data_IF_797787152471
#
_entry.id   IF_797787152471
#
_cell.length_a   1.000
_cell.length_b   1.000
_cell.length_c   1.000
_cell.angle_alpha   90.00
_cell.angle_beta   90.00
_cell.angle_gamma   90.00
#
_symmetry.space_group_name_H-M   'P 1'
#
loop_
_entity.id
_entity.type
_entity.pdbx_description
1 polymer ?
#
# COMPACT_ATOMS: atom_id res chain seq x y z
N UNK A 1 -10.09 5.05 -11.56
CA UNK A 1 -8.76 5.06 -12.26
C UNK A 1 -8.16 3.79 -11.97
N UNK A 2 -7.46 3.41 -12.83
CA UNK A 2 -6.32 1.98 -12.73
C UNK A 2 -5.24 2.22 -11.58
N UNK A 3 -4.70 0.96 -10.72
CA UNK A 3 -3.96 1.12 -10.03
C UNK A 3 -2.82 0.35 -9.71
N UNK A 4 -1.53 -0.05 -9.41
CA UNK A 4 -0.86 -1.13 -9.10
C UNK A 4 -0.96 -1.48 -7.88
N UNK A 5 -1.23 -2.99 -7.74
CA UNK A 5 -1.23 -3.29 -6.12
C UNK A 5 -0.27 -4.56 -6.00
N UNK A 6 1.15 -4.25 -5.45
CA UNK A 6 1.95 -4.93 -4.97
C UNK A 6 1.56 -6.48 -3.55
N UNK A 7 1.27 -7.17 -3.41
CA UNK A 7 1.11 -8.14 -2.27
C UNK A 7 2.61 -8.54 -2.05
N UNK A 8 3.15 -8.45 -0.45
CA UNK A 8 4.26 -9.45 -0.16
C UNK A 8 4.10 -10.38 0.75
N UNK A 9 4.51 -11.32 1.28
CA UNK A 9 4.68 -12.12 2.47
C UNK A 9 6.38 -11.99 2.13
N UNK A 10 6.80 -11.57 3.53
CA UNK A 10 8.17 -10.89 4.07
C UNK A 10 8.69 -11.84 5.10
N UNK A 11 9.73 -12.64 5.26
CA UNK A 11 10.13 -13.24 6.43
C UNK A 11 10.64 -12.19 7.27
N UNK A 12 9.65 -12.89 8.55
CA UNK A 12 9.43 -11.66 10.00
C UNK A 12 8.40 -11.11 10.24
N UNK A 13 7.84 -10.88 8.87
CA UNK A 13 6.41 -10.06 9.60
C UNK A 13 5.12 -11.58 9.33
N UNK A 14 4.32 -10.95 10.61
CA UNK A 14 3.23 -11.87 11.00
C UNK A 14 1.82 -11.51 9.87
N UNK A 15 2.34 -10.89 8.85
CA UNK A 15 1.06 -10.58 7.61
C UNK A 15 1.40 -10.14 6.80
N UNK A 16 0.58 -10.15 5.53
CA UNK A 16 1.23 -9.39 4.44
C UNK A 16 1.10 -8.20 4.42
N UNK A 17 1.97 -7.97 3.25
CA UNK A 17 2.15 -6.25 3.26
C UNK A 17 1.80 -5.81 1.83
N UNK A 18 1.05 -5.30 1.54
CA UNK A 18 0.68 -4.50 0.63
C UNK A 18 1.30 -3.41 0.30
N UNK A 19 1.47 -2.93 -1.00
CA UNK A 19 2.44 -1.76 -1.58
C UNK A 19 1.64 -1.35 -2.80
N UNK A 20 1.20 -0.01 -3.28
CA UNK A 20 0.60 0.69 -4.23
C UNK A 20 1.26 2.09 -3.87
N UNK A 21 1.30 2.77 -5.40
CA UNK A 21 1.52 2.45 -6.87
C UNK A 21 2.85 2.16 -7.37
N UNK A 22 3.10 0.60 -7.52
CA UNK A 22 4.74 1.08 -7.84
C UNK A 22 4.98 0.80 -9.36
N UNK A 23 3.80 0.98 -10.28
CA UNK A 23 4.07 0.58 -11.68
C UNK A 23 3.22 1.35 -12.76
N UNK A 24 2.32 1.78 -12.44
CA UNK A 24 1.33 2.73 -13.03
C UNK A 24 1.20 4.25 -12.90
N UNK A 25 0.70 5.14 -11.58
CA UNK A 25 0.52 6.37 -11.43
C UNK A 25 1.87 6.76 -11.05
N UNK A 26 2.25 7.86 -12.11
CA UNK A 26 3.52 8.38 -11.71
C UNK A 26 3.60 9.24 -10.47
N UNK A 27 2.79 10.51 -10.93
CA UNK A 27 2.85 11.56 -9.35
C UNK A 27 0.97 11.64 -9.51
N UNK A 28 0.38 10.98 -8.52
CA UNK A 28 -0.88 10.87 -8.19
C UNK A 28 -0.99 12.07 -7.09
N UNK A 29 -2.33 12.84 -8.16
CA UNK A 29 -2.54 13.51 -6.95
C UNK A 29 -3.85 13.26 -5.61
N UNK A 30 -4.18 14.04 -4.87
CA UNK A 30 -4.97 13.76 -4.18
C UNK A 30 -6.33 12.66 -4.29
N UNK A 31 -6.92 13.26 -5.18
CA UNK A 31 -7.92 12.38 -5.98
C UNK A 31 -8.16 10.81 -6.16
N UNK A 32 -6.48 10.98 -7.09
CA UNK A 32 -6.03 9.78 -7.76
C UNK A 32 -5.53 8.95 -6.18
N UNK A 33 -4.57 9.58 -5.10
CA UNK A 33 -4.54 8.20 -3.98
C UNK A 33 -5.78 7.86 -3.20
N UNK A 34 -6.69 8.98 -3.34
CA UNK A 34 -8.24 8.26 -2.74
C UNK A 34 -8.22 7.20 -3.70
N UNK A 35 -8.40 7.42 -4.54
CA UNK A 35 -8.92 5.88 -6.00
C UNK A 35 -7.58 4.54 -5.99
N UNK A 36 -6.13 5.14 -5.72
CA UNK A 36 -5.27 3.92 -5.11
C UNK A 36 -5.76 3.10 -3.97
N UNK A 37 -6.16 4.02 -3.03
CA UNK A 37 -6.55 3.07 -1.80
C UNK A 37 -7.64 2.26 -2.00
N UNK A 38 -8.26 2.91 -2.65
CA UNK A 38 -10.04 2.26 -2.79
C UNK A 38 -9.88 0.89 -3.58
N UNK A 39 -8.71 0.78 -4.73
CA UNK A 39 -8.11 -0.36 -5.28
C UNK A 39 -7.46 -0.97 -4.51
N UNK A 40 -6.92 -0.90 -3.72
CA UNK A 40 -5.52 -1.47 -2.38
C UNK A 40 -6.81 -2.28 -1.71
N UNK A 41 -7.57 -1.50 -1.11
CA UNK A 41 -8.45 -2.17 -0.08
C UNK A 41 -9.43 -3.02 -0.66
N UNK A 42 -9.73 -3.19 -1.81
CA UNK A 42 -10.45 -4.21 -2.41
C UNK A 42 -9.09 -5.68 -2.64
N UNK A 43 -7.91 -5.59 -3.25
CA UNK A 43 -7.28 -6.53 -3.04
C UNK A 43 -7.11 -6.92 -1.21
N UNK A 44 -6.48 -6.23 -0.68
CA UNK A 44 -6.91 -6.32 1.12
C UNK A 44 -7.38 -7.80 1.33
N UNK A 45 -9.21 -6.69 1.01
CA UNK A 45 -10.19 -7.98 1.51
C UNK A 45 -10.07 -9.03 0.92
N UNK A 46 -9.84 -8.98 -0.67
CA UNK A 46 -9.97 -10.48 -1.20
C UNK A 46 -8.74 -10.93 -0.58
N UNK A 47 -7.28 -10.88 0.29
CA UNK A 47 -6.59 -11.32 0.66
C UNK A 47 -6.81 -11.77 2.20
N UNK A 48 -7.92 -11.16 2.54
CA UNK A 48 -9.00 -11.72 3.86
C UNK A 48 -8.30 -10.82 5.54
N UNK A 49 -8.07 -9.78 4.91
CA UNK A 49 -7.91 -8.63 5.41
C UNK A 49 -9.31 -7.65 5.70
N UNK A 50 -10.36 -7.56 6.61
CA UNK A 50 -11.47 -7.50 6.90
C UNK A 50 -11.26 -5.75 7.01
N UNK A 51 -10.31 -5.10 7.58
CA UNK A 51 -10.20 -4.03 7.86
C UNK A 51 -8.57 -3.10 7.72
N UNK A 52 -8.34 -3.18 6.61
CA UNK A 52 -6.59 -3.30 6.72
C UNK A 52 -6.54 -1.38 7.03
N UNK A 53 -5.57 -1.69 7.09
CA UNK A 53 -4.69 -0.35 7.52
C UNK A 53 -3.55 0.50 6.75
N UNK A 54 -4.37 1.45 6.16
CA UNK A 54 -3.43 2.54 5.07
C UNK A 54 -2.88 2.77 5.54
N UNK A 55 -1.19 3.38 5.75
CA UNK A 55 -0.16 4.18 6.05
C UNK A 55 0.29 4.79 4.29
N UNK A 56 -0.53 6.17 4.65
CA UNK A 56 0.49 7.29 3.86
C UNK A 56 1.81 7.44 4.19
N UNK A 57 3.21 6.91 3.31
CA UNK A 57 3.93 6.46 3.68
C UNK A 57 4.66 8.00 3.34
N UNK A 58 5.16 8.48 4.28
CA UNK A 58 6.10 9.63 3.96
C UNK A 58 7.72 9.53 4.49
N UNK A 59 8.63 10.67 4.54
CA UNK A 59 9.46 10.62 4.85
C UNK A 59 9.74 11.01 6.64
N UNK A 60 8.87 11.86 6.95
CA UNK A 60 8.68 12.22 7.85
C UNK A 60 7.10 11.93 8.73
N UNK A 61 7.22 12.03 9.96
CA UNK A 61 5.85 11.54 10.62
C UNK A 61 4.84 12.72 11.17
N UNK A 62 5.60 14.16 10.88
CA UNK A 62 4.96 15.14 11.25
C UNK A 62 4.37 15.77 9.54
N UNK A 63 3.30 16.37 9.37
CA UNK A 63 2.57 17.75 8.25
C UNK A 63 3.58 18.49 8.33
N UNK A 64 4.14 18.61 6.98
CA UNK A 64 5.14 19.92 6.48
C UNK A 64 4.66 20.43 5.46
N UNK A 65 4.20 21.88 5.23
CA UNK A 65 3.50 22.10 3.83
C UNK A 65 4.72 22.56 2.65
N UNK A 66 5.60 22.25 3.03
CA UNK A 66 7.26 22.23 1.92
C UNK A 66 7.21 20.46 1.65
N UNK A 67 6.29 19.23 2.07
CA UNK A 67 6.33 18.11 1.39
C UNK A 67 4.85 17.70 1.30
N UNK A 68 5.06 17.83 0.02
CA UNK A 68 3.52 17.41 -0.66
C UNK A 68 2.68 16.40 0.34
N UNK A 69 3.63 15.09 0.16
CA UNK A 69 2.90 13.61 0.73
C UNK A 69 2.72 13.53 1.81
N UNK A 70 3.21 14.81 3.12
CA UNK A 70 2.66 14.87 4.14
C UNK A 70 1.21 15.43 4.36
N UNK A 71 1.49 16.40 3.22
CA UNK A 71 -0.23 16.98 3.38
C UNK A 71 -0.74 16.18 2.49
N UNK A 72 -0.74 15.57 2.01
CA UNK A 72 -1.90 14.46 1.36
C UNK A 72 -2.29 13.54 2.08
N UNK A 73 -1.27 13.02 2.93
CA UNK A 73 -1.38 12.14 3.93
C UNK A 73 -2.66 12.86 4.82
N UNK A 74 -2.45 13.45 5.67
CA UNK A 74 -3.01 14.30 6.69
C UNK A 74 -4.64 14.46 6.25
N UNK A 75 -4.46 14.62 4.53
CA UNK A 75 -5.91 15.17 4.31
C UNK A 75 -6.55 13.42 4.36
N UNK A 76 -5.64 12.33 3.95
CA UNK A 76 -6.56 11.53 3.54
C UNK A 76 -6.51 10.59 4.76
N UNK A 77 -6.00 11.48 6.05
CA UNK A 77 -6.80 10.43 7.29
C UNK A 77 -7.91 11.24 7.95
N UNK A 78 -7.95 12.83 7.20
CA UNK A 78 -9.30 13.16 7.84
C UNK A 78 -10.54 12.81 7.07
N UNK A 79 -10.38 12.42 5.38
CA UNK A 79 -11.21 12.11 4.68
C UNK A 79 -11.83 10.17 5.32
N UNK A 80 -10.24 9.36 5.61
CA UNK A 80 -10.86 8.65 6.15
C UNK A 80 -11.87 9.05 7.69
N UNK A 81 -11.31 9.09 8.16
CA UNK A 81 -12.10 9.76 10.06
C UNK A 81 -13.54 10.34 9.41
N UNK A 82 -14.09 10.75 8.20
CA UNK A 82 -15.12 11.66 7.93
C UNK A 82 -16.17 10.49 6.82
N UNK A 83 -15.86 9.13 6.85
CA UNK A 83 -15.64 8.30 5.99
C UNK A 83 -16.39 8.75 4.50
N UNK A 84 -15.17 9.62 3.85
CA UNK A 84 -14.99 9.80 2.62
C UNK A 84 -14.39 8.28 2.06
N UNK A 85 -13.49 8.03 2.69
CA UNK A 85 -12.78 6.47 2.24
C UNK A 85 -13.89 5.83 3.56
N UNK A 86 -13.71 4.05 2.94
CA UNK A 86 -14.19 3.63 3.39
C UNK A 86 -13.77 2.04 3.46
N UNK A 87 -14.05 0.88 4.16
CA UNK A 87 -13.57 -0.28 4.25
C UNK A 87 -11.84 -0.30 4.66
N UNK A 88 -11.73 0.96 5.56
CA UNK A 88 -10.41 0.82 5.74
C UNK A 88 -9.92 1.95 7.27
N UNK A 89 -8.64 1.94 7.28
CA UNK A 89 -8.44 2.91 8.51
C UNK A 89 -7.41 3.56 7.60
N UNK A 90 -7.25 4.66 7.84
CA UNK A 90 -6.17 5.89 6.64
C UNK A 90 -5.70 6.48 7.73
N UNK A 91 -4.66 6.46 8.28
CA UNK A 91 -4.02 7.38 9.02
C UNK A 91 -2.31 7.48 8.56
N UNK A 92 -1.80 9.08 8.94
CA UNK A 92 -0.63 9.36 8.14
C UNK A 92 -0.36 11.01 8.20
N UNK A 93 0.76 11.28 8.15
CA UNK A 93 2.12 11.15 7.49
C UNK A 93 2.36 10.10 8.58
N UNK A 94 3.23 8.81 8.12
CA UNK A 94 3.57 8.32 8.78
C UNK A 94 5.29 7.89 8.34
N UNK A 95 5.92 7.54 8.95
CA UNK A 95 7.54 7.67 7.89
C UNK A 95 7.48 5.83 7.99
N UNK A 96 8.16 5.19 7.28
CA UNK A 96 8.47 4.18 6.77
C UNK A 96 8.62 2.57 8.17
N UNK A 97 9.68 3.22 8.99
CA UNK A 97 9.67 2.85 10.41
C UNK A 97 8.39 2.55 11.20
N UNK A 98 7.69 3.59 11.02
CA UNK A 98 6.42 4.04 11.85
C UNK A 98 5.54 3.17 11.64
N UNK A 99 5.31 3.37 10.17
CA UNK A 99 4.05 2.36 9.45
C UNK A 99 4.18 0.88 10.08
N UNK A 100 5.74 0.12 10.28
CA UNK A 100 5.89 -1.21 10.20
C UNK A 100 6.11 -1.60 11.64
N UNK A 101 6.87 -0.82 12.30
CA UNK A 101 7.44 -1.16 13.72
C UNK A 101 6.35 -0.81 14.65
N UNK A 102 5.92 -1.33 15.43
CA UNK A 102 5.26 -0.66 16.80
C UNK A 102 6.03 0.12 17.97
N UNK A 103 7.58 -0.56 17.68
CA UNK A 103 8.72 0.15 18.65
C UNK A 103 9.11 0.87 18.22
N UNK A 104 9.16 1.10 16.66
CA UNK A 104 9.54 2.89 16.60
C UNK A 104 8.97 3.72 16.31
N UNK A 105 7.28 3.40 16.25
CA UNK A 105 6.13 4.18 16.52
C UNK A 105 5.82 4.99 18.50
N UNK A 106 6.57 3.51 19.10
CA UNK A 106 6.34 3.85 20.59
C UNK A 106 7.53 4.94 20.62
N UNK A 107 8.52 4.95 20.29
CA UNK A 107 10.02 5.54 20.53
C UNK A 107 9.63 6.67 20.20
N UNK A 108 8.64 7.24 18.76
CA UNK A 108 8.71 8.74 18.73
C UNK A 108 7.18 9.06 19.00
N UNK A 109 6.70 8.39 19.96
CA UNK A 109 5.16 9.05 20.82
C UNK A 109 4.17 9.32 19.63
N UNK A 110 4.20 8.13 18.89
CA UNK A 110 3.61 8.18 17.75
C UNK A 110 2.05 7.75 18.33
N UNK A 111 0.64 8.21 18.65
CA UNK A 111 -0.54 7.42 18.89
C UNK A 111 -1.72 7.31 17.21
N UNK A 112 -1.63 6.15 17.00
CA UNK A 112 -1.89 6.09 15.81
C UNK A 112 -2.85 4.52 15.72
N UNK A 113 -3.80 3.95 14.66
CA UNK A 113 -4.48 3.22 14.69
C UNK A 113 -3.37 1.85 13.66
N UNK A 114 -3.17 2.75 13.02
CA UNK A 114 -2.15 2.02 12.13
C UNK A 114 -0.89 2.06 12.15
N UNK A 115 -0.19 2.80 12.76
CA UNK A 115 1.33 3.12 13.15
C UNK A 115 1.92 1.43 13.88
N UNK A 116 2.68 0.68 13.19
CA UNK A 116 3.20 -0.26 13.59
C UNK A 116 2.08 -1.62 12.82
N UNK A 117 1.35 -0.97 12.50
CA UNK A 117 0.33 -2.53 12.05
C UNK A 117 0.03 -2.40 10.26
N UNK A 118 0.74 -1.16 9.88
CA UNK A 118 0.09 -1.07 8.48
C UNK A 118 0.13 -2.28 7.50
N UNK A 119 -0.85 -2.74 7.13
CA UNK A 119 -1.22 -3.47 5.68
C UNK A 119 -0.60 -3.12 4.68
N UNK A 120 -1.02 -1.94 4.20
CA UNK A 120 -1.14 -1.54 3.16
C UNK A 120 -0.31 0.54 3.14
N UNK A 121 0.74 -0.02 2.53
CA UNK A 121 2.04 1.15 2.01
C UNK A 121 1.33 2.22 0.56
N UNK A 122 0.48 3.15 1.27
CA UNK A 122 0.19 4.03 -0.27
C UNK A 122 2.13 5.10 -0.21
N UNK A 123 2.27 4.46 -1.26
CA UNK A 123 3.39 5.57 -1.27
C UNK A 123 3.64 6.88 -2.13
N UNK A 124 4.09 7.93 -2.12
CA UNK A 124 4.07 9.10 -2.75
C UNK A 124 3.89 9.43 -4.30
N UNK A 125 4.50 8.63 -4.61
CA UNK A 125 4.81 8.55 -6.26
C UNK A 125 5.73 7.26 -6.95
N UNK A 126 5.63 6.94 -7.93
CA UNK A 126 5.91 5.82 -8.77
C UNK A 126 7.60 5.38 -8.53
N UNK A 127 8.31 6.89 -8.14
CA UNK A 127 9.74 6.06 -8.15
C UNK A 127 10.18 5.71 -6.58
N UNK A 128 9.23 6.75 -5.88
CA UNK A 128 9.55 6.03 -4.22
C UNK A 128 8.77 4.45 -4.33
N UNK A 129 7.92 4.20 -5.00
CA UNK A 129 7.08 3.12 -4.94
C UNK A 129 7.79 1.90 -5.17
N UNK A 130 8.74 1.78 -6.52
CA UNK A 130 9.11 1.17 -7.55
C UNK A 130 10.49 1.00 -6.97
N UNK A 131 12.00 1.87 -6.41
CA UNK A 131 12.51 1.46 -5.81
C UNK A 131 12.52 0.61 -4.18
N UNK A 132 11.31 0.92 -3.94
CA UNK A 132 10.46 0.17 -2.53
C UNK A 132 10.44 -1.48 -3.03
N UNK A 133 9.39 -1.92 -4.19
CA UNK A 133 9.39 -2.53 -4.89
C UNK A 133 10.55 -3.47 -4.95
N UNK A 134 11.57 -3.09 -5.60
CA UNK A 134 12.73 -3.40 -6.09
C UNK A 134 13.54 -3.71 -4.84
N UNK A 135 13.77 -3.02 -3.72
CA UNK A 135 14.30 -3.40 -2.42
C UNK A 135 13.94 -4.39 -2.03
N UNK A 136 12.34 -4.97 -1.72
CA UNK A 136 11.74 -5.90 -1.15
C UNK A 136 12.32 -7.10 -1.79
N UNK A 137 12.10 -6.72 -3.42
CA UNK A 137 12.14 -8.30 -4.21
C UNK A 137 13.68 -8.92 -4.51
N UNK A 138 14.60 -7.63 -4.33
CA UNK A 138 16.06 -7.99 -4.42
C UNK A 138 16.59 -8.39 -3.24
N UNK A 139 16.35 -8.03 -2.28
CA UNK A 139 17.37 -7.46 -0.57
C UNK A 139 16.72 -8.63 0.69
N UNK A 140 14.97 -8.52 0.44
CA UNK A 140 14.71 -8.94 1.56
C UNK A 140 14.32 -10.70 1.21
N UNK A 141 13.82 -11.51 2.19
CA UNK A 141 13.64 -12.88 1.53
C UNK A 141 11.98 -12.86 1.35
N UNK A 142 11.39 -12.64 0.50
CA UNK A 142 10.20 -12.43 0.60
C UNK A 142 9.56 -13.29 -0.82
N UNK A 143 8.56 -13.42 -0.77
CA UNK A 143 7.69 -13.57 -1.65
C UNK A 143 6.42 -12.50 -2.46
N UNK A 144 6.15 -12.21 -3.90
CA UNK A 144 4.96 -11.01 -4.29
C UNK A 144 4.13 -11.67 -5.47
N UNK A 145 3.13 -10.96 -5.47
CA UNK A 145 2.57 -11.09 -6.42
C UNK A 145 2.22 -9.76 -6.99
N UNK A 146 1.54 -9.13 -7.97
CA UNK A 146 1.11 -7.99 -8.25
C UNK A 146 0.09 -7.89 -9.51
N UNK A 147 -0.67 -6.86 -9.27
CA UNK A 147 -1.67 -6.95 -10.64
C UNK A 147 -2.32 -5.25 -10.24
N UNK A 148 -3.00 -4.98 -11.91
CA UNK A 148 -3.76 -3.82 -11.59
C UNK A 148 -5.02 -3.41 -11.25
N UNK A 149 -5.71 -3.39 -10.60
CA UNK A 149 -6.98 -3.05 -10.34
C UNK A 149 -7.51 -1.50 -10.84
N UNK A 150 -9.04 -1.42 -10.70
CA UNK A 150 -9.90 -0.44 -10.83
C UNK A 150 -10.53 -0.07 -12.32
N UNK A 151 -10.77 -1.72 -13.19
CA UNK A 151 -10.70 -2.12 -14.09
C UNK A 151 -12.03 -3.04 -14.00
N UNK A 152 -12.62 -3.57 -15.11
CA UNK A 152 -14.04 -4.18 -15.04
C UNK A 152 -13.57 -5.97 -14.21
N UNK A 153 -12.13 -6.01 -15.01
CA UNK A 153 -11.54 -7.17 -14.34
C UNK A 153 -9.88 -6.86 -13.63
N UNK A 154 -9.50 -7.29 -12.92
CA UNK A 154 -7.46 -7.65 -12.55
C UNK A 154 -6.91 -7.69 -13.75
N UNK A 155 -6.09 -7.22 -14.08
CA UNK A 155 -4.95 -7.31 -15.18
C UNK A 155 -3.46 -8.09 -14.71
N UNK A 156 -3.03 -8.83 -14.73
CA UNK A 156 -1.86 -9.27 -14.57
C UNK A 156 -0.72 -8.82 -15.00
N UNK A 157 -0.16 -7.56 -14.66
CA UNK A 157 1.43 -7.25 -14.68
C UNK A 157 2.31 -7.41 -13.84
N UNK A 158 3.20 -7.77 -14.71
CA UNK A 158 4.36 -8.68 -13.95
C UNK A 158 5.71 -8.30 -14.88
N UNK A 159 6.75 -7.74 -14.02
CA UNK A 159 8.25 -7.43 -14.71
C UNK A 159 8.50 -8.30 -15.16
N UNK A 160 9.72 -8.08 -16.81
CA UNK A 160 10.16 -9.34 -17.47
C UNK A 160 11.39 -9.85 -16.70
N UNK A 161 11.62 -9.18 -15.63
CA UNK A 161 12.55 -9.42 -14.90
C UNK A 161 11.68 -10.64 -13.49
N UNK A 162 10.88 -11.25 -13.31
CA UNK A 162 9.91 -10.98 -12.12
C UNK A 162 10.68 -13.02 -12.51
N UNK A 163 10.77 -13.69 -11.47
CA UNK A 163 10.40 -15.04 -11.27
C UNK A 163 9.15 -15.83 -11.50
N UNK A 164 9.42 -17.15 -12.02
CA UNK A 164 8.02 -17.85 -12.21
C UNK A 164 7.24 -18.14 -11.15
N UNK A 165 7.49 -17.79 -9.43
CA UNK A 165 6.83 -17.78 -8.87
C UNK A 165 6.16 -16.74 -8.86
N UNK A 166 6.58 -15.48 -8.61
CA UNK A 166 6.11 -14.19 -8.65
C UNK A 166 4.98 -13.92 -9.90
N UNK A 167 5.31 -15.03 -10.88
CA UNK A 167 4.05 -14.61 -11.79
C UNK A 167 2.94 -15.52 -11.53
N UNK A 168 2.92 -16.64 -11.10
CA UNK A 168 1.79 -18.13 -10.90
C UNK A 168 1.28 -16.74 -9.28
N UNK A 169 1.91 -16.55 -8.77
CA UNK A 169 1.20 -15.74 -7.38
C UNK A 169 0.33 -14.25 -8.02
N UNK A 170 0.62 -13.81 -8.85
CA UNK A 170 -0.20 -12.92 -9.30
C UNK A 170 -1.27 -13.30 -10.12
N UNK A 171 -1.33 -14.48 -10.87
CA UNK A 171 -1.98 -14.96 -11.01
C UNK A 171 -3.18 -15.53 -10.10
N UNK A 172 -2.83 -16.46 -9.09
CA UNK A 172 -3.92 -16.57 -8.27
C UNK A 172 -4.23 -15.42 -7.54
N UNK A 173 -3.80 -14.25 -7.35
CA UNK A 173 -4.12 -13.13 -6.49
C UNK A 173 -5.57 -12.40 -7.72
N UNK A 174 -5.04 -12.66 -8.93
CA UNK A 174 -6.15 -11.83 -9.47
C UNK A 174 -7.56 -12.51 -9.52
N UNK A 175 -7.23 -14.02 -9.74
CA UNK A 175 -8.59 -14.99 -9.28
C UNK A 175 -9.02 -14.74 -8.07
N UNK A 176 -8.05 -14.59 -7.11
CA UNK A 176 -8.97 -13.96 -5.85
C UNK A 176 -9.59 -12.93 -6.04
N UNK A 177 -9.18 -12.03 -6.46
CA UNK A 177 -9.48 -10.26 -6.44
C UNK A 177 -10.92 -10.60 -7.80
N UNK A 178 -11.41 -11.08 -8.67
CA UNK A 178 -12.34 -11.73 -9.43
C UNK A 178 -13.28 -12.10 -8.87
N UNK A 179 -12.90 -13.44 -7.62
CA UNK A 179 -14.26 -13.88 -7.61
C UNK A 179 -14.98 -13.42 -6.01
N UNK A 180 -14.27 -12.41 -5.72
CA UNK A 180 -14.81 -11.75 -4.84
C UNK A 180 -15.63 -10.33 -4.64
N UNK A 181 -16.42 -10.11 -5.97
CA UNK A 181 -17.02 -9.42 -7.20
C UNK A 181 -19.10 -9.54 -6.31
#
# INVERSE_FOLDING_TARGET
>A
LMSHVAVFEIEGFDRLILLTDAAFNTYPELKDKVQIINNSVKVAHACGIEEPKVAPVCAVEVVNPAMQATVDASLLSKMSDRGQIKGCIVDGPLALDNALSEEAAAHKGIKSPVAGKADVLLLPNIDVANVMYKTLTYTANSKNGGILVGTAAPVILTSRADSFETKVNSIALAALVADRK
#
